data_IF_390034466026
#
_entry.id   IF_390034466026
#
_cell.length_a   1.000
_cell.length_b   1.000
_cell.length_c   1.000
_cell.angle_alpha   90.00
_cell.angle_beta   90.00
_cell.angle_gamma   90.00
#
_symmetry.space_group_name_H-M   'P 1'
#
loop_
_entity.id
_entity.type
_entity.pdbx_description
1 polymer ?
#
# COMPACT_ATOMS: atom_id res chain seq x y z
N UNK A 1 0.41 -2.69 6.78
CA UNK A 1 0.71 -1.87 6.51
C UNK A 1 2.60 -2.34 7.34
N UNK A 2 3.33 -2.08 6.29
CA UNK A 2 4.55 -2.54 6.75
C UNK A 2 5.93 -1.29 7.01
N UNK A 3 6.05 -1.05 8.27
CA UNK A 3 6.86 0.14 8.81
C UNK A 3 8.40 -0.64 8.97
N UNK A 4 9.24 -0.40 8.88
CA UNK A 4 10.69 0.06 9.10
C UNK A 4 11.24 1.17 9.62
N UNK A 5 11.62 1.42 11.39
CA UNK A 5 12.14 1.93 11.43
C UNK A 5 14.07 1.80 11.44
N UNK A 6 15.01 2.95 10.97
CA UNK A 6 16.47 2.38 10.81
C UNK A 6 17.15 4.12 11.74
N UNK A 7 16.90 3.52 12.82
CA UNK A 7 18.32 4.42 13.77
C UNK A 7 19.23 3.88 14.57
N UNK A 8 20.25 4.44 14.46
CA UNK A 8 21.37 3.35 15.71
C UNK A 8 21.33 4.04 17.09
N UNK A 9 20.63 4.76 17.65
CA UNK A 9 19.84 4.73 18.67
C UNK A 9 19.09 4.60 19.30
N UNK A 10 19.13 2.87 20.39
CA UNK A 10 17.51 2.47 20.84
C UNK A 10 16.64 3.33 21.64
N UNK A 11 16.79 4.71 22.31
CA UNK A 11 15.85 5.19 22.34
C UNK A 11 15.04 6.03 21.54
N UNK A 12 15.73 6.26 20.72
CA UNK A 12 14.99 6.89 19.91
C UNK A 12 14.62 6.28 18.44
N UNK A 13 14.60 4.34 18.77
CA UNK A 13 13.50 3.31 17.62
C UNK A 13 12.61 3.15 18.74
N UNK A 14 12.74 3.12 19.78
CA UNK A 14 11.44 2.84 21.12
C UNK A 14 10.73 3.94 21.12
N UNK A 15 11.32 5.53 21.17
CA UNK A 15 10.44 6.19 21.11
C UNK A 15 9.87 6.80 20.06
N UNK A 16 10.24 6.33 18.58
CA UNK A 16 9.20 6.29 17.64
C UNK A 16 8.39 5.23 17.80
N UNK A 17 8.49 4.08 17.97
CA UNK A 17 7.75 2.59 18.15
C UNK A 17 6.13 3.24 18.76
N UNK A 18 6.75 3.19 20.54
CA UNK A 18 5.65 3.99 21.04
C UNK A 18 4.52 4.95 20.48
N UNK A 19 5.16 6.11 19.76
CA UNK A 19 4.35 7.12 18.70
C UNK A 19 3.85 6.63 17.94
N UNK A 20 4.03 5.75 17.56
CA UNK A 20 3.63 4.63 16.16
C UNK A 20 2.71 4.24 16.61
N UNK A 21 2.36 3.20 17.76
CA UNK A 21 1.63 2.74 18.63
C UNK A 21 0.14 3.45 18.85
N UNK A 22 0.82 4.46 19.37
CA UNK A 22 -0.05 5.24 19.94
C UNK A 22 -1.09 6.09 18.68
N UNK A 23 -0.04 6.27 17.61
CA UNK A 23 -1.13 6.80 16.33
C UNK A 23 -2.02 5.81 15.31
N UNK A 24 -1.71 4.62 16.15
CA UNK A 24 -2.88 3.09 15.61
C UNK A 24 -3.57 2.63 16.54
N UNK A 25 -3.36 3.10 17.56
CA UNK A 25 -3.94 2.76 18.72
C UNK A 25 -5.88 2.57 18.54
N UNK A 26 -6.28 3.57 17.93
CA UNK A 26 -7.92 3.54 17.49
C UNK A 26 -8.14 3.43 15.85
N UNK A 27 -6.95 3.19 15.25
CA UNK A 27 -7.50 2.91 13.87
C UNK A 27 -7.53 1.51 13.52
N UNK A 28 -8.44 1.48 12.69
CA UNK A 28 -8.74 -0.13 12.05
C UNK A 28 -7.51 -0.31 10.89
N UNK A 29 -6.63 -0.24 11.18
CA UNK A 29 -5.38 -0.57 10.25
C UNK A 29 -4.32 -1.60 10.70
N UNK A 30 -4.40 -2.47 10.09
CA UNK A 30 -3.45 -3.70 10.34
C UNK A 30 -1.87 -2.61 9.98
N UNK A 31 -1.09 -3.21 11.04
CA UNK A 31 0.57 -2.56 11.03
C UNK A 31 1.68 -3.56 11.66
N UNK A 32 3.01 -3.37 10.66
CA UNK A 32 3.92 -4.22 11.51
C UNK A 32 5.20 -3.17 11.38
N UNK A 33 5.92 -3.34 12.85
CA UNK A 33 6.64 -2.50 12.81
C UNK A 33 8.43 -3.11 13.09
N UNK A 34 9.17 -2.79 12.40
CA UNK A 34 10.73 -3.58 12.02
C UNK A 34 11.92 -2.88 12.04
N UNK A 35 12.73 -2.96 13.36
CA UNK A 35 13.58 -2.41 13.52
C UNK A 35 15.09 -2.51 13.28
N UNK A 36 15.81 -1.38 12.98
CA UNK A 36 17.07 -1.72 12.43
C UNK A 36 17.91 -0.43 12.91
N UNK A 37 19.11 -1.52 13.09
CA UNK A 37 20.21 -0.36 14.03
C UNK A 37 21.19 0.09 13.43
N UNK A 38 21.25 -0.31 11.79
CA UNK A 38 22.28 0.21 10.60
C UNK A 38 21.36 0.20 9.80
N UNK A 39 21.89 1.04 7.79
CA UNK A 39 21.75 0.98 7.25
C UNK A 39 21.77 -0.07 6.30
N UNK A 40 22.71 -0.63 6.35
CA UNK A 40 23.17 -2.32 5.77
C UNK A 40 21.99 -3.19 5.89
N UNK A 41 21.54 -3.58 7.52
CA UNK A 41 20.79 -4.60 7.57
C UNK A 41 19.67 -4.51 6.57
N UNK A 42 19.22 -3.27 6.35
CA UNK A 42 17.66 -2.37 6.16
C UNK A 42 17.97 -2.77 5.10
N UNK A 43 18.78 -2.26 3.95
CA UNK A 43 18.81 -2.59 2.55
C UNK A 43 18.97 -4.23 2.33
N UNK A 44 19.90 -4.76 3.36
CA UNK A 44 19.28 -6.29 2.74
C UNK A 44 18.01 -6.53 3.05
N UNK A 45 17.04 -6.09 3.76
CA UNK A 45 15.92 -7.15 4.06
C UNK A 45 15.13 -6.57 3.31
N UNK A 46 15.07 -5.41 2.22
CA UNK A 46 14.36 -4.69 1.39
C UNK A 46 14.68 -5.67 -0.21
N UNK A 47 16.21 -6.00 -0.46
CA UNK A 47 17.02 -6.68 -1.32
C UNK A 47 16.50 -8.15 -1.46
N UNK A 48 16.13 -8.52 0.12
CA UNK A 48 15.37 -9.74 0.15
C UNK A 48 14.27 -10.14 0.21
N UNK A 49 13.56 -8.64 -0.42
CA UNK A 49 11.90 -8.67 -0.75
C UNK A 49 10.76 -8.47 0.57
N UNK A 50 11.31 -8.14 1.46
CA UNK A 50 10.83 -7.67 2.65
C UNK A 50 9.78 -6.29 2.27
N UNK A 51 8.72 -6.44 1.91
CA UNK A 51 7.43 -5.05 1.62
C UNK A 51 7.31 -4.09 2.69
N UNK A 52 8.14 -3.15 2.70
CA UNK A 52 8.00 -2.13 3.38
C UNK A 52 6.91 -0.73 2.74
N UNK A 53 6.29 -0.10 3.50
CA UNK A 53 5.03 0.57 3.35
C UNK A 53 5.73 2.21 3.48
N UNK A 54 6.59 2.04 4.49
CA UNK A 54 7.22 3.34 5.22
C UNK A 54 8.72 3.08 5.97
N UNK A 55 9.51 3.86 5.45
CA UNK A 55 10.83 3.52 5.74
C UNK A 55 10.93 4.85 7.15
N UNK A 56 11.31 4.85 8.10
CA UNK A 56 11.41 5.74 8.94
C UNK A 56 13.08 5.80 9.39
N UNK A 57 13.83 7.04 8.93
CA UNK A 57 15.36 6.96 8.60
C UNK A 57 16.15 7.86 9.20
N UNK A 58 16.84 7.74 10.38
CA UNK A 58 18.29 8.76 10.71
C UNK A 58 18.65 8.85 9.86
N UNK A 59 19.19 10.06 9.53
CA UNK A 59 19.81 10.68 8.73
C UNK A 59 21.86 10.29 9.29
N UNK A 60 21.65 10.46 10.37
CA UNK A 60 23.06 10.41 11.10
C UNK A 60 23.23 9.46 11.47
N UNK A 61 23.78 8.03 10.94
CA UNK A 61 23.99 6.94 12.00
C UNK A 61 25.51 6.16 10.98
N UNK A 62 26.38 6.24 12.32
CA UNK A 62 27.41 5.30 12.47
C UNK A 62 28.15 6.26 11.09
N UNK A 63 28.48 4.56 10.15
CA UNK A 63 29.22 4.96 8.80
C UNK A 63 28.60 5.02 7.96
N UNK A 64 27.29 5.16 7.68
CA UNK A 64 26.60 5.54 6.34
C UNK A 64 25.27 6.38 6.47
N UNK A 65 25.04 7.54 5.99
CA UNK A 65 24.25 8.27 6.01
C UNK A 65 22.62 7.73 5.67
N UNK A 66 22.04 8.31 6.64
CA UNK A 66 20.60 7.43 5.91
C UNK A 66 20.33 8.23 4.75
N UNK A 67 20.90 9.30 4.27
CA UNK A 67 20.56 9.70 2.96
C UNK A 67 21.35 8.85 1.49
N UNK A 68 22.47 8.02 2.30
CA UNK A 68 22.79 7.34 1.02
C UNK A 68 22.32 6.23 1.26
N UNK A 69 21.70 5.64 2.29
CA UNK A 69 20.85 4.73 2.24
C UNK A 69 19.16 4.98 1.44
N UNK A 70 18.83 6.33 1.96
CA UNK A 70 17.79 6.57 0.95
C UNK A 70 17.98 6.22 -0.90
N UNK A 71 19.57 6.49 -1.24
CA UNK A 71 19.48 6.58 -2.92
C UNK A 71 19.64 5.48 -2.89
N UNK A 72 20.15 4.20 -2.20
CA UNK A 72 20.61 2.66 -2.64
C UNK A 72 19.27 2.01 -2.50
N UNK A 73 18.06 3.13 -1.30
CA UNK A 73 16.88 1.76 -1.63
C UNK A 73 15.99 2.55 -2.80
N UNK A 74 16.00 3.62 -3.66
CA UNK A 74 15.72 4.11 -4.88
C UNK A 74 15.81 3.42 -5.83
N UNK A 75 17.62 3.07 -5.75
CA UNK A 75 18.26 2.42 -6.61
C UNK A 75 17.70 0.74 -7.17
N UNK A 76 16.74 0.22 -5.63
CA UNK A 76 16.77 -0.90 -5.86
C UNK A 76 15.22 -0.96 -6.23
N UNK A 77 14.69 0.15 -6.59
CA UNK A 77 13.16 0.40 -7.03
C UNK A 77 12.00 0.55 -5.88
N UNK A 78 12.68 0.80 -4.50
CA UNK A 78 11.69 0.90 -3.20
C UNK A 78 11.02 1.93 -3.98
N UNK A 79 9.41 1.48 -3.87
CA UNK A 79 9.02 2.25 -3.92
C UNK A 79 8.17 2.77 -2.95
N UNK A 80 8.07 2.59 -1.50
CA UNK A 80 7.61 2.99 -0.17
C UNK A 80 8.01 4.46 -0.01
N UNK A 81 7.39 4.71 1.48
CA UNK A 81 7.30 6.04 1.56
C UNK A 81 9.01 6.44 2.63
N UNK A 82 9.42 7.27 2.42
CA UNK A 82 11.11 7.53 3.14
C UNK A 82 10.55 8.77 4.23
N UNK A 83 11.05 8.71 5.34
CA UNK A 83 10.68 10.28 6.44
C UNK A 83 11.96 9.90 6.65
N UNK A 84 12.53 10.94 6.94
CA UNK A 84 13.96 11.39 7.41
C UNK A 84 13.51 11.67 9.22
N UNK A 85 14.05 11.43 10.42
CA UNK A 85 14.65 11.40 11.31
C UNK A 85 15.84 12.16 11.71
N UNK A 86 15.87 13.45 11.98
CA UNK A 86 17.18 13.87 12.06
C UNK A 86 17.59 15.21 13.35
N UNK A 87 18.70 15.37 13.60
CA UNK A 87 18.89 16.82 14.87
C UNK A 87 19.15 17.73 13.57
N UNK A 88 19.73 17.80 12.21
CA UNK A 88 19.74 18.72 11.32
C UNK A 88 19.05 19.02 10.32
N UNK A 89 18.60 19.98 9.84
CA UNK A 89 18.03 20.30 8.87
C UNK A 89 18.74 20.39 7.45
N UNK A 90 20.21 20.41 7.11
CA UNK A 90 21.00 20.67 6.11
C UNK A 90 20.75 20.13 5.14
N UNK A 91 20.56 18.53 5.38
CA UNK A 91 20.04 17.57 4.32
C UNK A 91 18.44 17.85 3.83
N UNK A 92 17.51 18.63 4.47
CA UNK A 92 16.29 19.05 3.62
C UNK A 92 16.10 19.11 2.24
N UNK A 93 17.23 19.25 1.46
CA UNK A 93 17.51 19.39 0.24
C UNK A 93 17.45 18.53 -0.38
N UNK A 94 18.36 17.53 0.03
CA UNK A 94 19.02 16.43 -0.66
C UNK A 94 17.64 15.38 -0.24
N UNK A 95 16.57 15.30 0.79
CA UNK A 95 15.60 14.92 0.79
C UNK A 95 14.41 14.69 -0.89
N UNK A 96 14.78 15.89 -0.93
CA UNK A 96 14.15 15.78 -2.80
C UNK A 96 14.17 14.96 -3.38
N UNK A 97 16.01 14.83 -3.38
CA UNK A 97 16.34 13.72 -4.53
C UNK A 97 15.89 12.30 -4.09
N UNK A 98 15.34 12.10 -3.22
CA UNK A 98 14.88 10.49 -2.97
C UNK A 98 13.59 11.20 -2.94
N UNK A 99 12.56 11.90 -3.45
CA UNK A 99 11.40 11.56 -2.82
C UNK A 99 10.89 11.24 -1.81
N UNK A 100 11.39 12.05 -0.69
CA UNK A 100 10.79 11.52 0.70
C UNK A 100 9.44 12.11 0.79
N UNK A 101 8.95 10.95 1.54
CA UNK A 101 7.43 11.81 2.25
C UNK A 101 7.13 12.66 3.24
N UNK A 102 8.43 12.59 4.03
CA UNK A 102 8.66 13.72 5.04
C UNK A 102 10.48 13.80 5.84
N UNK A 103 10.23 14.54 6.51
CA UNK A 103 11.09 15.20 7.06
C UNK A 103 10.72 15.71 8.63
N UNK A 104 10.91 14.93 9.69
CA UNK A 104 11.01 15.50 10.80
C UNK A 104 12.40 15.80 11.60
N UNK A 105 12.60 16.93 12.40
CA UNK A 105 13.45 17.66 13.20
C UNK A 105 13.37 16.71 14.50
N UNK A 106 14.64 16.03 15.08
CA UNK A 106 14.07 15.94 16.42
C UNK A 106 14.62 17.45 16.92
N UNK A 107 13.61 17.50 18.61
CA UNK A 107 13.37 16.24 19.18
C UNK A 107 11.92 15.53 18.78
N UNK A 108 11.76 14.40 18.86
CA UNK A 108 10.14 14.18 17.94
C UNK A 108 9.28 14.11 18.94
N UNK A 109 8.27 14.70 18.00
CA UNK A 109 6.46 14.64 19.16
C UNK A 109 5.85 14.04 18.05
N UNK A 110 4.69 13.36 19.08
CA UNK A 110 3.50 13.02 18.18
C UNK A 110 2.82 13.87 17.30
N UNK A 111 2.75 15.06 17.51
CA UNK A 111 1.76 15.98 16.74
C UNK A 111 2.96 16.22 15.56
N UNK A 112 4.69 16.03 15.82
CA UNK A 112 5.13 16.06 14.06
C UNK A 112 4.78 15.11 13.49
N UNK A 113 5.31 13.61 14.05
CA UNK A 113 5.39 12.41 12.96
C UNK A 113 3.74 12.14 13.12
N UNK A 114 2.56 12.56 13.86
CA UNK A 114 1.34 12.07 13.51
C UNK A 114 0.65 13.07 11.86
N UNK A 115 1.76 14.14 11.97
CA UNK A 115 0.77 15.30 10.56
C UNK A 115 1.70 14.51 9.11
N UNK A 116 2.91 14.58 9.36
CA UNK A 116 3.47 12.97 8.49
C UNK A 116 3.09 12.01 7.94
N UNK A 117 2.64 11.25 9.38
CA UNK A 117 2.33 9.67 8.63
C UNK A 117 0.56 9.91 8.21
N UNK A 118 -0.07 11.16 8.34
CA UNK A 118 -1.62 11.42 8.41
C UNK A 118 -1.10 11.96 6.67
N UNK A 119 -0.57 12.27 6.14
CA UNK A 119 -0.22 12.60 4.95
C UNK A 119 0.01 11.47 3.46
N UNK A 120 0.76 10.98 4.35
CA UNK A 120 1.19 9.47 4.07
C UNK A 120 0.09 8.47 3.87
N UNK A 121 0.03 8.09 4.92
CA UNK A 121 -1.79 7.35 4.84
C UNK A 121 -2.76 7.72 3.86
N UNK A 122 -2.94 9.14 3.93
CA UNK A 122 -3.63 10.09 2.81
C UNK A 122 -3.38 9.48 1.28
N UNK A 123 -1.94 9.94 0.99
CA UNK A 123 -1.54 9.19 0.42
C UNK A 123 -1.32 7.98 -0.18
N UNK A 124 -0.96 7.22 0.90
CA UNK A 124 -1.35 5.61 0.39
C UNK A 124 -3.02 5.45 0.61
N UNK A 125 -3.32 6.04 1.38
CA UNK A 125 -5.32 5.58 1.34
C UNK A 125 -5.97 6.22 -0.14
N UNK A 126 -4.92 6.63 -0.77
CA UNK A 126 -5.53 6.33 -2.68
C UNK A 126 -5.75 5.41 -2.62
N UNK A 127 -5.11 4.04 -2.48
CA UNK A 127 -5.50 3.12 -2.18
C UNK A 127 -6.87 2.29 -1.61
N UNK A 128 -7.63 3.28 -1.21
CA UNK A 128 -8.99 3.68 -0.60
C UNK A 128 -9.85 3.85 -1.08
N UNK A 129 -10.98 3.21 -1.49
CA UNK A 129 -12.46 3.62 -1.76
C UNK A 129 -13.08 4.34 -0.96
N UNK A 130 -13.88 5.22 -1.21
CA UNK A 130 -14.51 6.05 -0.21
C UNK A 130 -16.05 5.29 -0.31
N UNK A 131 -16.81 4.85 0.01
CA UNK A 131 -18.53 4.20 0.19
C UNK A 131 -18.75 5.81 1.14
N UNK A 132 -20.01 6.09 0.44
CA UNK A 132 -21.07 7.37 1.51
C UNK A 132 -21.56 6.66 1.76
N UNK A 133 -22.00 6.40 2.80
CA UNK A 133 -23.34 5.55 4.16
C UNK A 133 -24.23 7.40 4.11
N UNK A 134 -25.21 7.65 4.12
CA UNK A 134 -26.09 8.47 4.35
C UNK A 134 -25.53 9.54 5.39
N UNK A 135 -24.54 9.42 6.30
CA UNK A 135 -23.81 10.50 7.25
C UNK A 135 -22.17 10.49 7.61
N UNK A 136 -22.27 9.25 6.96
CA UNK A 136 -20.93 8.57 7.37
C UNK A 136 -19.85 8.38 5.93
N UNK A 137 -19.00 8.38 5.65
CA UNK A 137 -18.15 8.30 4.99
C UNK A 137 -16.60 7.10 5.56
N UNK A 138 -17.35 5.53 4.73
CA UNK A 138 -16.34 4.56 4.94
C UNK A 138 -15.07 4.28 4.25
N UNK A 139 -13.95 4.78 4.28
CA UNK A 139 -12.95 4.27 3.35
C UNK A 139 -12.47 2.69 3.46
N UNK A 140 -12.43 1.70 2.41
CA UNK A 140 -12.62 0.33 2.00
C UNK A 140 -11.27 0.09 1.76
N UNK A 141 -9.63 0.25 2.22
CA UNK A 141 -8.55 -0.36 1.54
C UNK A 141 -8.79 -0.99 0.36
N UNK A 142 -8.38 -1.12 -1.01
CA UNK A 142 -7.89 -1.68 -2.36
C UNK A 142 -7.96 -3.23 -2.09
N UNK A 143 -7.21 -3.80 -1.11
CA UNK A 143 -6.48 -5.04 -1.39
C UNK A 143 -8.14 -5.24 -0.25
N UNK A 144 -8.70 -4.97 0.29
CA UNK A 144 -10.35 -5.48 1.03
C UNK A 144 -11.26 -5.45 -0.30
N UNK A 145 -10.84 -4.81 -0.93
CA UNK A 145 -12.10 -5.12 -2.07
C UNK A 145 -12.14 -6.18 -3.29
N UNK A 146 -13.19 -7.40 -3.33
CA UNK A 146 -12.72 -8.32 -3.84
C UNK A 146 -13.31 -8.05 -5.13
N UNK A 147 -14.69 -7.44 -5.44
CA UNK A 147 -15.26 -7.30 -6.68
C UNK A 147 -16.69 -6.12 -6.20
N UNK A 148 -16.75 -5.16 -7.66
CA UNK A 148 -17.99 -4.32 -7.45
C UNK A 148 -18.47 -5.15 -8.80
N UNK A 149 -19.61 -5.51 -8.34
CA UNK A 149 -21.26 -5.86 -9.32
C UNK A 149 -22.14 -4.62 -9.33
N UNK A 150 -22.31 -4.57 -10.69
CA UNK A 150 -23.78 -3.36 -11.08
C UNK A 150 -25.12 -4.29 -10.93
N UNK A 151 -25.85 -3.73 -10.00
CA UNK A 151 -27.19 -3.89 -10.24
C UNK A 151 -28.32 -3.21 -10.21
N UNK A 152 -28.97 -3.39 -11.06
CA UNK A 152 -30.20 -1.97 -11.55
C UNK A 152 -29.08 -0.34 -11.54
N UNK A 153 -30.12 0.00 -10.15
CA UNK A 153 -29.39 1.80 -10.34
C UNK A 153 -28.76 1.19 -9.40
N UNK A 154 -27.94 0.94 -8.77
CA UNK A 154 -26.83 0.70 -7.98
C UNK A 154 -25.57 -0.13 -8.42
N UNK A 155 -24.45 -0.13 -7.64
CA UNK A 155 -23.39 -0.74 -7.65
C UNK A 155 -23.22 -1.55 -6.16
N UNK A 156 -22.91 -2.89 -6.17
CA UNK A 156 -22.46 -3.67 -4.97
C UNK A 156 -21.12 -3.89 -4.67
N UNK A 157 -20.33 -3.56 -3.80
CA UNK A 157 -19.02 -3.69 -3.56
C UNK A 157 -18.56 -4.52 -2.31
N UNK A 158 -18.28 -5.39 -2.94
CA UNK A 158 -17.75 -7.05 -2.18
C UNK A 158 -16.61 -7.02 -1.42
N UNK A 159 -16.23 -6.84 -0.12
CA UNK A 159 -14.81 -7.19 0.64
C UNK A 159 -14.88 -8.06 0.72
N UNK A 160 -13.19 -9.20 1.30
CA UNK A 160 -12.55 -10.03 1.45
C UNK A 160 -13.13 -10.73 2.81
N UNK A 161 -13.42 -9.68 4.11
CA UNK A 161 -14.41 -9.96 5.29
C UNK A 161 -16.00 -10.72 4.88
N UNK A 162 -16.66 -10.51 3.82
CA UNK A 162 -18.09 -11.29 3.23
C UNK A 162 -19.24 -10.31 3.81
N UNK A 163 -18.56 -8.75 4.08
CA UNK A 163 -19.31 -7.21 3.85
C UNK A 163 -19.48 -6.60 2.94
N UNK A 164 -20.57 -6.10 2.68
CA UNK A 164 -21.40 -6.11 0.92
C UNK A 164 -21.77 -4.14 1.19
N UNK A 165 -21.52 -3.18 0.52
CA UNK A 165 -22.12 -2.11 0.13
C UNK A 165 -22.66 -1.34 -1.03
N UNK A 166 -23.48 -0.93 -0.61
CA UNK A 166 -24.01 0.02 -1.45
C UNK A 166 -23.86 0.84 -2.04
N UNK A 167 -23.48 1.09 -3.39
CA UNK A 167 -23.13 2.21 -3.97
C UNK A 167 -23.80 2.95 -4.85
N UNK A 168 -24.19 3.97 -4.66
CA UNK A 168 -25.20 4.80 -5.74
C UNK A 168 -24.72 5.50 -6.61
N UNK A 169 -23.34 4.91 -7.54
CA UNK A 169 -23.20 5.15 -9.16
C UNK A 169 -23.21 4.13 -9.85
N UNK A 170 -22.73 5.21 -11.30
CA UNK A 170 -22.48 3.85 -12.46
C UNK A 170 -21.10 3.28 -12.29
N UNK A 171 -21.27 1.81 -12.38
CA UNK A 171 -19.77 0.90 -12.17
C UNK A 171 -18.46 1.88 -13.08
N UNK A 172 -18.79 2.69 -14.70
CA UNK A 172 -17.57 3.19 -15.18
C UNK A 172 -17.16 4.22 -13.94
N UNK A 173 -17.90 4.73 -13.38
CA UNK A 173 -17.39 6.29 -12.34
C UNK A 173 -16.55 5.41 -11.91
N UNK A 174 -16.98 4.40 -10.97
CA UNK A 174 -16.42 4.18 -10.02
C UNK A 174 -15.04 3.33 -10.28
N UNK A 175 -15.36 2.88 -11.56
CA UNK A 175 -13.95 2.23 -12.12
C UNK A 175 -12.56 3.63 -12.36
N UNK A 176 -13.21 4.70 -12.87
CA UNK A 176 -12.31 5.65 -12.99
C UNK A 176 -12.09 6.58 -11.67
N UNK A 177 -12.81 6.35 -10.94
CA UNK A 177 -12.39 6.67 -9.15
C UNK A 177 -11.22 5.88 -8.73
N UNK A 178 -11.84 4.56 -9.01
CA UNK A 178 -10.43 3.50 -8.34
C UNK A 178 -8.92 4.37 -9.13
N UNK A 179 -9.34 4.13 -10.59
CA UNK A 179 -7.97 4.26 -11.57
C UNK A 179 -6.36 3.52 -10.95
N UNK A 180 -6.76 2.61 -10.51
CA UNK A 180 -5.94 1.17 -9.82
C UNK A 180 -6.02 0.14 -10.94
N UNK A 181 -4.78 -0.55 -11.20
CA UNK A 181 -4.11 -1.42 -12.04
C UNK A 181 -4.81 -2.86 -11.77
N UNK A 182 -5.14 -2.80 -10.42
CA UNK A 182 -5.70 -4.14 -9.79
C UNK A 182 -7.20 -5.02 -10.29
N UNK A 183 -8.09 -3.31 -10.53
CA UNK A 183 -9.18 -3.67 -10.80
C UNK A 183 -8.98 -3.97 -12.39
N UNK A 184 -9.51 -4.79 -13.03
CA UNK A 184 -10.12 -5.40 -14.23
C UNK A 184 -11.55 -5.52 -14.67
N UNK A 185 -12.17 -4.67 -15.46
CA UNK A 185 -13.52 -4.55 -16.07
C UNK A 185 -13.92 -5.83 -17.29
N UNK A 186 -14.27 -6.87 -16.36
CA UNK A 186 -14.27 -8.25 -16.72
C UNK A 186 -15.26 -8.25 -17.68
N UNK A 187 -16.57 -7.58 -16.83
CA UNK A 187 -17.95 -7.53 -17.54
C UNK A 187 -18.38 -6.25 -17.58
N UNK A 188 -19.91 -6.09 -18.48
CA UNK A 188 -20.16 -4.88 -18.08
C UNK A 188 -20.90 -4.67 -17.34
N UNK A 189 -21.10 -5.19 -15.96
CA UNK A 189 -21.86 -5.33 -14.45
C UNK A 189 -20.58 -5.35 -13.63
N UNK A 190 -19.27 -6.18 -14.41
CA UNK A 190 -18.51 -6.74 -13.31
C UNK A 190 -16.89 -5.81 -13.18
N UNK A 191 -16.55 -5.70 -12.10
CA UNK A 191 -14.78 -4.85 -11.81
C UNK A 191 -14.40 -5.70 -10.67
N UNK A 192 -13.45 -6.72 -11.40
CA UNK A 192 -12.86 -7.72 -10.47
C UNK A 192 -11.15 -7.28 -9.66
N UNK A 193 -10.73 -6.99 -8.87
CA UNK A 193 -9.53 -7.14 -8.46
C UNK A 193 -8.86 -8.45 -8.80
N UNK A 194 -7.78 -8.47 -9.58
CA UNK A 194 -7.13 -9.02 -9.97
C UNK A 194 -6.37 -10.09 -8.80
N UNK A 195 -6.36 -9.88 -7.63
CA UNK A 195 -5.37 -9.70 -6.62
C UNK A 195 -6.76 -11.04 -5.85
N UNK A 196 -7.88 -11.33 -6.18
CA UNK A 196 -8.57 -12.18 -5.82
C UNK A 196 -8.43 -13.35 -6.69
N UNK A 197 -8.21 -13.49 -7.91
CA UNK A 197 -8.54 -14.46 -8.62
C UNK A 197 -7.30 -15.29 -8.92
N UNK A 198 -8.29 -16.64 -8.33
CA UNK A 198 -7.14 -18.01 -8.29
C UNK A 198 -7.38 -19.26 -9.95
N UNK A 199 -8.20 -18.83 -10.85
CA UNK A 199 -8.65 -19.61 -12.07
C UNK A 199 -9.24 -18.85 -12.92
N UNK A 200 -8.64 -18.38 -13.98
CA UNK A 200 -9.32 -18.04 -14.94
C UNK A 200 -9.77 -18.52 -16.13
N UNK A 201 -11.31 -19.38 -16.02
CA UNK A 201 -11.86 -20.30 -17.26
C UNK A 201 -12.97 -19.30 -17.60
N UNK A 202 -14.00 -19.98 -18.57
CA UNK A 202 -14.91 -18.90 -18.98
C UNK A 202 -15.59 -18.01 -17.96
N UNK A 203 -15.15 -17.90 -16.22
CA UNK A 203 -15.54 -17.21 -15.95
C UNK A 203 -14.30 -16.95 -15.14
N UNK A 204 -13.97 -15.75 -13.87
CA UNK A 204 -13.35 -15.76 -13.03
C UNK A 204 -13.31 -15.92 -11.64
N UNK A 205 -12.75 -17.15 -11.11
CA UNK A 205 -12.80 -17.68 -9.61
C UNK A 205 -12.16 -17.16 -8.62
N UNK A 206 -12.50 -16.59 -7.67
CA UNK A 206 -12.45 -16.20 -6.42
C UNK A 206 -11.91 -16.58 -5.31
N UNK A 207 -11.13 -16.48 -4.70
CA UNK A 207 -10.01 -17.12 -3.72
C UNK A 207 -11.33 -16.72 -2.12
N UNK A 208 -12.50 -16.34 -2.61
CA UNK A 208 -13.58 -16.05 -1.68
C UNK A 208 -14.65 -17.37 -1.94
N UNK A 209 -14.52 -17.92 -3.06
CA UNK A 209 -15.11 -18.58 -3.58
C UNK A 209 -16.42 -17.96 -4.53
N UNK A 210 -16.59 -16.91 -4.50
CA UNK A 210 -17.21 -16.25 -5.80
C UNK A 210 -16.90 -16.39 -7.11
N UNK A 211 -17.45 -16.47 -7.81
CA UNK A 211 -17.47 -16.37 -9.23
C UNK A 211 -17.94 -15.11 -9.90
N UNK A 212 -16.97 -15.08 -11.10
CA UNK A 212 -17.47 -13.25 -11.41
C UNK A 212 -17.03 -13.41 -13.27
N UNK A 213 -18.27 -13.05 -13.86
CA UNK A 213 -18.21 -13.43 -15.47
C UNK A 213 -17.49 -12.19 -15.90
N UNK A 214 -16.96 -13.13 -17.17
CA UNK A 214 -15.88 -12.52 -18.25
C UNK A 214 -17.17 -12.16 -19.41
N UNK A 215 -16.51 -11.30 -19.88
CA UNK A 215 -17.53 -10.86 -21.27
C UNK A 215 -17.35 -11.82 -22.84
N UNK A 216 -17.83 -12.66 -23.13
CA UNK A 216 -17.60 -13.57 -23.82
C UNK A 216 -17.00 -13.24 -25.35
N UNK A 217 -17.56 -12.40 -25.58
CA UNK A 217 -16.48 -11.21 -26.78
C UNK A 217 -15.51 -11.38 -26.95
N UNK A 218 -14.84 -11.00 -25.63
CA UNK A 218 -13.43 -10.29 -25.34
C UNK A 218 -12.50 -11.66 -24.73
N UNK A 219 -13.10 -12.81 -23.93
CA UNK A 219 -12.61 -13.14 -22.74
C UNK A 219 -10.62 -13.57 -23.01
N UNK A 220 -10.78 -13.85 -24.35
CA UNK A 220 -9.37 -13.77 -24.38
C UNK A 220 -8.76 -12.65 -24.21
N UNK A 221 -9.07 -11.32 -24.87
CA UNK A 221 -8.17 -10.30 -24.33
C UNK A 221 -7.93 -10.06 -23.03
N UNK A 222 -9.98 -9.82 -22.03
CA UNK A 222 -9.71 -9.79 -20.38
C UNK A 222 -8.59 -11.09 -20.23
N UNK A 223 -8.31 -12.55 -20.51
CA UNK A 223 -7.43 -12.91 -19.47
C UNK A 223 -6.14 -12.63 -20.31
N UNK A 224 -5.52 -12.17 -21.24
CA UNK A 224 -4.36 -12.00 -21.40
C UNK A 224 -4.37 -10.32 -20.35
N UNK A 225 -4.97 -9.43 -19.90
CA UNK A 225 -4.61 -8.54 -19.23
C UNK A 225 -4.51 -9.16 -17.80
N UNK A 226 -5.56 -10.13 -17.29
CA UNK A 226 -4.98 -10.88 -16.11
C UNK A 226 -3.71 -11.50 -16.24
N UNK A 227 -2.83 -12.18 -17.22
CA UNK A 227 -1.94 -12.78 -17.28
C UNK A 227 -0.60 -11.93 -16.92
N UNK A 228 -0.77 -11.01 -17.71
CA UNK A 228 -0.05 -9.98 -17.70
C UNK A 228 0.51 -8.95 -16.95
N UNK A 229 -1.13 -8.97 -15.57
CA UNK A 229 -0.83 -8.55 -14.51
C UNK A 229 -0.09 -8.93 -13.38
N UNK A 230 -0.53 -10.81 -13.61
CA UNK A 230 0.08 -11.70 -12.75
C UNK A 230 1.84 -12.33 -12.96
N UNK A 231 1.80 -11.64 -14.17
CA UNK A 231 3.29 -12.12 -14.78
C UNK A 231 4.33 -10.75 -13.95
N UNK A 232 3.75 -9.55 -14.08
CA UNK A 232 4.22 -8.31 -13.01
C UNK A 232 4.54 -8.53 -11.78
N UNK A 233 3.18 -9.30 -11.17
CA UNK A 233 2.78 -9.36 -9.60
C UNK A 233 3.94 -10.44 -8.78
N UNK A 234 3.81 -11.60 -9.59
CA UNK A 234 4.56 -12.93 -9.10
C UNK A 234 5.87 -13.27 -9.37
N UNK A 235 6.56 -12.22 -10.22
CA UNK A 235 7.85 -12.77 -10.73
C UNK A 235 8.13 -12.14 -9.09
N UNK A 236 7.93 -11.97 -7.77
CA UNK A 236 8.25 -12.45 -6.40
C UNK A 236 7.89 -13.44 -5.96
N UNK A 237 7.04 -14.72 -6.50
CA UNK A 237 7.18 -15.67 -5.72
C UNK A 237 7.79 -16.57 -6.23
N UNK A 238 7.93 -16.62 -8.15
CA UNK A 238 9.23 -17.52 -8.60
C UNK A 238 10.58 -17.90 -8.14
N UNK A 239 11.21 -17.41 -7.05
CA UNK A 239 12.21 -17.53 -6.83
C UNK A 239 12.68 -18.13 -5.16
N UNK A 240 11.30 -18.65 -4.66
CA UNK A 240 11.90 -19.21 -3.18
C UNK A 240 11.62 -20.55 -3.65
N UNK A 241 11.23 -21.53 -4.92
CA UNK A 241 11.04 -22.76 -4.92
C UNK A 241 12.49 -23.10 -6.05
N UNK A 242 13.97 -23.00 -5.85
CA UNK A 242 14.78 -24.31 -5.58
C UNK A 242 15.87 -24.25 -4.70
#
# INVERSE_FOLDING_TARGET
MNIAICDDNLLDRELIVDLLECYFYNKSISYSIDQYENGDNLIYEIEDGHPYDIVILDIFMGKLLGIEVAKNLRKLKFNGEIIFLTASSDFAVDSYDVNAGGYILKPISYNKLKKVIDKITLKLGTNSYCVRQRSNFLLIPYNEIVYIESNNSKCILHRNNGEKYNIYKKLNKIESELNDSRFLRSHQSYLVNMDYIIEAGNQFQLSTGDAVLIRQRHVKEIRNQYLKYNEKHNTHMASISN
#
